data_IF_737099504822
#
_entry.id   IF_737099504822
#
_cell.length_a   1.000
_cell.length_b   1.000
_cell.length_c   1.000
_cell.angle_alpha   90.00
_cell.angle_beta   90.00
_cell.angle_gamma   90.00
#
_symmetry.space_group_name_H-M   'P 1'
#
loop_
_entity.id
_entity.type
_entity.pdbx_description
1 polymer ?
#
# COMPACT_ATOMS: atom_id res chain seq x y z
N UNK A 1 9.50 -4.94 20.91
CA UNK A 1 9.05 -5.88 19.48
C UNK A 1 8.96 -4.46 17.91
N UNK A 2 7.66 -3.63 18.32
CA UNK A 2 7.80 -2.62 17.08
C UNK A 2 8.70 -1.92 16.61
N UNK A 3 9.96 -1.79 17.31
CA UNK A 3 11.16 -0.75 16.98
C UNK A 3 11.92 -1.30 16.16
N UNK A 4 12.40 -3.29 16.45
CA UNK A 4 13.22 -3.94 15.86
C UNK A 4 12.35 -4.35 14.31
N UNK A 5 10.83 -4.00 14.55
CA UNK A 5 10.09 -4.02 13.04
C UNK A 5 10.33 -3.14 12.65
N UNK A 6 10.17 -1.85 12.88
CA UNK A 6 10.44 -0.89 11.82
C UNK A 6 11.70 -0.68 11.45
N UNK A 7 12.64 -0.67 12.52
CA UNK A 7 13.92 -0.84 11.58
C UNK A 7 14.83 -1.73 10.87
N UNK A 8 14.08 -3.30 10.82
CA UNK A 8 14.23 -4.30 9.87
C UNK A 8 13.53 -3.38 8.51
N UNK A 9 12.12 -3.18 8.91
CA UNK A 9 11.55 -3.03 7.32
C UNK A 9 12.23 -1.13 6.70
N UNK A 10 12.31 -0.60 7.24
CA UNK A 10 12.94 1.01 7.65
C UNK A 10 14.39 1.11 6.80
N UNK A 11 15.61 0.26 7.52
CA UNK A 11 16.62 0.38 7.14
C UNK A 11 17.16 -0.56 6.42
N UNK A 12 17.29 -1.57 7.05
CA UNK A 12 17.83 -3.43 6.88
C UNK A 12 17.10 -3.87 5.50
N UNK A 13 15.85 -3.88 4.84
CA UNK A 13 15.26 -4.32 3.72
C UNK A 13 15.24 -2.93 2.55
N UNK A 14 16.00 -3.26 1.44
CA UNK A 14 16.20 -1.94 0.56
C UNK A 14 14.91 -2.99 -1.05
N UNK A 15 15.02 -3.76 -0.76
CA UNK A 15 14.30 -4.74 -2.15
C UNK A 15 13.99 -5.65 -1.50
N UNK A 16 12.22 -6.43 -2.44
CA UNK A 16 12.20 -7.69 -1.56
C UNK A 16 13.12 -9.20 -2.00
N UNK A 17 14.40 -8.62 -2.53
CA UNK A 17 14.98 -9.79 -2.58
C UNK A 17 16.14 -9.73 -1.29
N UNK A 18 15.58 -8.99 -0.15
CA UNK A 18 16.39 -8.80 1.17
C UNK A 18 15.78 -9.55 1.96
N UNK A 19 14.47 -9.86 1.15
CA UNK A 19 13.95 -10.74 2.46
C UNK A 19 13.91 -11.98 3.18
N UNK A 20 14.19 -12.62 4.17
CA UNK A 20 14.99 -13.70 4.80
C UNK A 20 14.20 -14.85 5.05
N UNK A 21 12.95 -14.49 4.45
CA UNK A 21 12.14 -15.76 4.40
C UNK A 21 11.46 -15.73 2.93
N UNK A 22 11.17 -17.32 2.79
CA UNK A 22 10.86 -17.63 1.79
C UNK A 22 9.12 -17.45 1.66
N UNK A 23 8.24 -16.68 2.65
CA UNK A 23 7.12 -16.75 2.73
C UNK A 23 6.84 -15.67 1.80
N UNK A 24 5.66 -16.06 0.59
CA UNK A 24 4.89 -16.02 0.11
C UNK A 24 5.02 -14.99 -1.25
N UNK A 25 5.79 -15.15 -1.76
CA UNK A 25 5.78 -14.14 -3.78
C UNK A 25 5.45 -15.37 -4.13
N UNK A 26 4.53 -16.04 -4.63
CA UNK A 26 4.30 -16.26 -5.85
C UNK A 26 3.74 -15.60 -6.70
N UNK A 27 4.41 -15.06 -8.07
CA UNK A 27 4.27 -14.37 -9.00
C UNK A 27 3.10 -14.69 -9.93
N UNK A 28 3.00 -16.35 -9.69
CA UNK A 28 1.44 -17.13 -10.52
C UNK A 28 0.56 -16.48 -10.05
N UNK A 29 0.39 -16.27 -8.69
CA UNK A 29 -0.66 -16.01 -8.13
C UNK A 29 -1.84 -14.10 -8.16
N UNK A 30 -1.08 -13.90 -9.10
CA UNK A 30 -1.52 -12.61 -9.40
C UNK A 30 -2.80 -12.56 -10.39
N UNK A 31 -3.91 -12.48 -10.04
CA UNK A 31 -4.97 -12.45 -11.35
C UNK A 31 -4.58 -11.99 -12.99
N UNK A 32 -4.99 -12.45 -13.76
CA UNK A 32 -4.30 -11.90 -15.34
C UNK A 32 -4.78 -10.40 -15.18
N UNK A 33 -6.49 -9.83 -15.10
CA UNK A 33 -6.50 -8.75 -14.76
C UNK A 33 -6.32 -7.48 -14.11
N UNK A 34 -5.33 -8.06 -13.47
CA UNK A 34 -4.70 -6.68 -12.32
C UNK A 34 -3.57 -6.38 -12.67
N UNK A 35 -2.50 -7.48 -13.96
CA UNK A 35 -1.30 -7.18 -14.48
C UNK A 35 -1.32 -5.71 -14.78
N UNK A 36 -2.48 -5.18 -15.83
CA UNK A 36 -2.08 -4.32 -16.36
C UNK A 36 -1.92 -2.79 -15.36
N UNK A 37 -2.84 -2.89 -14.45
CA UNK A 37 -2.70 -2.35 -13.26
C UNK A 37 -1.63 -1.78 -12.54
N UNK A 38 -0.88 -2.96 -12.25
CA UNK A 38 -0.02 -3.45 -11.75
C UNK A 38 1.96 -2.64 -12.60
N UNK A 39 1.30 -3.15 -14.11
CA UNK A 39 2.49 -2.44 -14.96
C UNK A 39 2.31 -0.64 -14.46
N UNK A 40 1.53 -0.25 -14.26
CA UNK A 40 1.34 1.16 -13.79
C UNK A 40 1.71 1.77 -12.38
N UNK A 41 2.27 0.94 -11.84
CA UNK A 41 3.09 1.34 -10.78
C UNK A 41 4.49 1.68 -10.91
N UNK A 42 4.67 2.31 -10.29
CA UNK A 42 6.50 2.58 -10.50
C UNK A 42 7.36 1.66 -10.07
N UNK A 43 8.34 1.12 -10.81
CA UNK A 43 9.53 0.05 -10.33
C UNK A 43 9.52 -0.26 -9.11
N UNK A 44 10.56 1.42 -8.48
CA UNK A 44 10.51 1.43 -7.28
C UNK A 44 9.70 0.86 -6.35
N UNK A 45 8.73 1.29 -6.21
CA UNK A 45 7.47 0.78 -5.53
C UNK A 45 7.56 -0.89 -5.70
N UNK A 46 7.41 -1.58 -6.75
CA UNK A 46 7.06 -2.67 -6.97
C UNK A 46 8.31 -3.16 -6.31
N UNK A 47 9.40 -2.94 -6.47
CA UNK A 47 10.82 -3.60 -5.73
C UNK A 47 10.40 -3.86 -4.43
N UNK A 48 9.92 -2.38 -3.19
CA UNK A 48 9.80 -3.10 -1.96
C UNK A 48 8.82 -3.40 -1.41
N UNK A 49 8.30 -4.13 -1.95
CA UNK A 49 6.69 -4.97 -1.64
C UNK A 49 7.27 -6.20 -1.12
N UNK A 50 6.79 -6.37 0.43
CA UNK A 50 7.16 -7.28 1.24
C UNK A 50 6.14 -8.24 1.49
N UNK A 51 4.66 -7.96 0.96
CA UNK A 51 3.62 -8.73 1.49
C UNK A 51 3.22 -9.80 0.74
N UNK A 52 2.18 -10.48 1.14
CA UNK A 52 1.89 -11.64 0.66
C UNK A 52 0.77 -12.08 -0.36
N UNK A 53 0.68 -11.90 -1.88
CA UNK A 53 -0.09 -11.78 -2.79
C UNK A 53 -0.72 -10.27 -3.00
N UNK A 54 -1.57 -10.54 -3.09
CA UNK A 54 -2.59 -8.93 -3.55
C UNK A 54 -4.17 -9.22 -2.81
N UNK A 55 -4.18 -8.21 -2.01
CA UNK A 55 -5.58 -7.85 -1.13
C UNK A 55 -6.75 -7.14 -2.29
N UNK A 56 -7.21 -7.47 -3.01
CA UNK A 56 -8.31 -6.78 -4.01
C UNK A 56 -9.47 -7.23 -3.92
N UNK A 57 -10.29 -6.72 -2.97
CA UNK A 57 -11.71 -6.79 -3.09
C UNK A 57 -12.74 -6.64 -4.54
N UNK A 58 -13.31 -7.16 -5.29
CA UNK A 58 -14.33 -6.71 -6.36
C UNK A 58 -15.06 -5.59 -6.10
N UNK A 59 -15.45 -5.04 -6.66
CA UNK A 59 -16.33 -3.88 -7.74
C UNK A 59 -16.05 -2.58 -6.19
N UNK A 60 -14.69 -1.96 -6.37
CA UNK A 60 -14.22 -0.94 -5.72
C UNK A 60 -14.66 0.62 -6.15
N UNK A 61 -15.03 0.85 -7.52
CA UNK A 61 -15.40 1.63 -7.71
C UNK A 61 -16.38 3.09 -7.08
N UNK A 62 -15.38 4.01 -6.64
CA UNK A 62 -16.32 5.11 -6.06
C UNK A 62 -16.01 4.84 -4.52
N UNK A 63 -15.52 3.77 -3.87
CA UNK A 63 -15.72 3.22 -2.73
C UNK A 63 -14.36 4.23 -2.20
N UNK A 64 -14.21 4.58 -0.78
CA UNK A 64 -13.10 5.10 0.17
C UNK A 64 -12.70 3.73 0.67
N UNK A 65 -11.28 3.68 0.52
CA UNK A 65 -10.28 2.23 1.72
C UNK A 65 -9.20 2.88 2.20
N UNK A 66 -9.02 2.27 3.16
CA UNK A 66 -8.02 2.33 4.31
C UNK A 66 -7.41 1.20 3.88
N UNK A 67 -5.50 1.38 3.67
CA UNK A 67 -4.99 0.25 3.79
C UNK A 67 -4.04 0.55 5.23
N UNK A 68 -4.14 -1.11 5.66
CA UNK A 68 -3.65 -0.66 7.11
C UNK A 68 -1.97 -1.54 6.96
N UNK A 69 -0.90 -0.71 7.09
CA UNK A 69 0.67 -1.27 7.19
C UNK A 69 0.62 -1.53 5.22
N UNK A 70 0.61 -0.41 4.78
CA UNK A 70 0.35 0.19 3.45
C UNK A 70 2.15 -0.19 2.64
N UNK A 71 2.76 -0.14 3.74
CA UNK A 71 4.51 0.51 3.21
C UNK A 71 4.79 1.29 2.50
N UNK A 72 5.54 0.79 1.36
CA UNK A 72 5.88 1.72 0.08
C UNK A 72 4.79 2.02 -0.82
N UNK A 73 3.65 1.12 -1.08
CA UNK A 73 2.24 1.73 -1.48
C UNK A 73 2.39 1.45 -2.48
N UNK A 74 2.26 -0.17 -2.83
CA UNK A 74 1.95 -0.80 -3.75
C UNK A 74 0.84 -1.17 -3.67
N UNK A 75 0.02 -1.81 -3.13
CA UNK A 75 -1.55 -1.69 -2.51
C UNK A 75 -2.40 -0.67 -2.89
N UNK A 76 -1.33 0.10 -2.03
CA UNK A 76 -2.49 2.04 -2.79
C UNK A 76 -2.30 2.43 -3.61
N UNK A 77 -1.26 2.04 -4.75
CA UNK A 77 -1.28 2.60 -5.92
C UNK A 77 -2.29 1.57 -6.87
N UNK A 78 -2.32 0.63 -6.34
CA UNK A 78 -3.29 -0.36 -7.30
C UNK A 78 -4.84 -0.29 -7.16
N UNK A 79 -5.14 0.02 -6.01
CA UNK A 79 -6.22 0.13 -5.25
C UNK A 79 -6.77 1.53 -5.74
N UNK A 80 -6.07 2.10 -6.11
CA UNK A 80 -6.16 3.79 -6.30
C UNK A 80 -6.82 3.89 -8.02
N UNK A 81 -6.17 2.88 -8.94
CA UNK A 81 -6.70 2.58 -10.09
C UNK A 81 -7.98 2.06 -9.88
N UNK A 82 -8.52 1.32 -9.30
CA UNK A 82 -9.95 0.26 -8.98
C UNK A 82 -10.99 1.07 -8.37
N UNK A 83 -10.47 2.24 -7.91
CA UNK A 83 -11.86 2.93 -6.92
C UNK A 83 -11.75 4.33 -7.93
N UNK A 84 -10.31 4.47 -8.56
CA UNK A 84 -11.10 5.44 -10.14
C UNK A 84 -11.08 6.78 -9.42
N UNK A 85 -11.44 7.58 -9.84
CA UNK A 85 -11.17 9.50 -10.16
C UNK A 85 -12.51 9.32 -8.83
N UNK A 86 -13.52 8.95 -8.50
CA UNK A 86 -14.69 9.23 -7.53
C UNK A 86 -14.49 8.58 -6.47
N UNK A 87 -13.31 7.41 -6.46
CA UNK A 87 -13.14 7.02 -5.26
C UNK A 87 -11.86 7.49 -4.11
N UNK A 88 -11.50 7.30 -3.10
CA UNK A 88 -9.71 7.06 -2.39
C UNK A 88 -9.20 6.19 -1.82
N UNK A 89 -7.84 6.52 -1.56
CA UNK A 89 -7.32 5.42 -0.99
C UNK A 89 -6.29 6.01 0.02
N UNK A 90 -6.53 5.69 1.40
CA UNK A 90 -5.85 5.69 2.41
C UNK A 90 -4.47 5.04 3.01
N UNK A 91 -3.42 5.21 3.00
CA UNK A 91 -2.22 4.64 3.06
C UNK A 91 -1.59 4.88 4.39
N UNK A 92 -2.03 3.50 5.25
CA UNK A 92 -0.70 4.00 6.97
C UNK A 92 0.39 3.12 6.75
N UNK A 93 1.23 3.36 7.77
CA UNK A 93 2.54 2.67 8.11
C UNK A 93 3.10 3.15 9.40
N UNK A 94 3.65 2.11 9.91
CA UNK A 94 4.65 2.94 10.69
C UNK A 94 6.05 3.28 10.62
N UNK A 95 6.23 2.73 8.88
CA UNK A 95 7.65 3.49 8.80
C UNK A 95 8.03 4.62 7.83
N UNK A 96 8.66 5.65 8.40
CA UNK A 96 8.79 6.86 7.47
C UNK A 96 9.62 6.59 6.55
N UNK A 97 10.38 5.42 6.06
CA UNK A 97 11.09 5.34 4.95
C UNK A 97 10.38 4.95 4.13
N UNK A 98 9.45 3.91 4.22
CA UNK A 98 8.78 2.90 3.02
C UNK A 98 8.06 4.31 2.54
N UNK A 99 7.16 5.12 3.30
CA UNK A 99 6.24 6.15 3.10
C UNK A 99 7.07 7.38 2.80
N UNK A 100 8.31 7.32 2.93
CA UNK A 100 9.15 8.59 1.95
C UNK A 100 9.38 8.01 0.53
N UNK A 101 9.38 6.86 0.21
CA UNK A 101 9.02 6.12 -0.92
C UNK A 101 8.10 6.23 -1.64
N UNK A 102 6.75 5.88 -1.28
CA UNK A 102 5.18 5.90 -1.28
C UNK A 102 5.11 7.50 -1.89
N UNK A 103 5.47 8.33 -1.28
CA UNK A 103 5.31 10.22 -1.17
C UNK A 103 5.94 10.71 -2.47
N UNK A 104 7.50 9.89 -2.73
CA UNK A 104 8.11 10.39 -3.33
C UNK A 104 7.41 10.19 -5.43
N UNK A 105 6.62 9.08 -5.62
CA UNK A 105 6.06 8.71 -6.85
C UNK A 105 5.00 8.88 -6.62
N UNK A 106 4.08 10.17 -6.00
CA UNK A 106 2.65 10.35 -5.62
C UNK A 106 2.51 10.85 -6.92
N UNK A 107 3.56 12.04 -7.43
CA UNK A 107 2.98 12.50 -8.70
C UNK A 107 3.12 12.10 -9.93
N UNK A 108 4.10 11.37 -10.03
CA UNK A 108 3.95 10.31 -10.88
C UNK A 108 2.86 9.34 -11.11
N UNK A 109 2.22 8.90 -9.92
CA UNK A 109 1.17 7.93 -10.15
C UNK A 109 -0.18 9.03 -10.91
N UNK A 110 -0.09 10.50 -10.08
CA UNK A 110 -1.41 11.02 -10.61
C UNK A 110 -1.32 11.76 -11.69
N UNK A 111 -0.20 11.77 -12.32
CA UNK A 111 0.22 11.88 -13.69
C UNK A 111 -0.41 10.74 -14.49
N UNK A 112 0.01 9.32 -14.20
CA UNK A 112 0.06 8.06 -15.22
C UNK A 112 -1.35 7.81 -14.48
N UNK A 113 -2.48 8.01 -13.67
CA UNK A 113 -3.85 7.99 -13.50
C UNK A 113 -4.64 8.95 -14.08
N UNK A 114 -4.14 10.29 -14.08
CA UNK A 114 -5.11 11.04 -14.41
C UNK A 114 -5.31 11.93 -13.33
N UNK A 115 -5.54 11.64 -12.37
CA UNK A 115 -5.92 12.04 -10.73
C UNK A 115 -4.97 11.46 -9.35
N UNK A 116 -5.29 12.54 -8.55
CA UNK A 116 -4.46 12.23 -6.97
C UNK A 116 -5.32 11.77 -6.13
N UNK A 117 -5.36 10.69 -6.00
CA UNK A 117 -6.49 10.09 -4.84
C UNK A 117 -6.37 9.26 -3.65
N UNK A 118 -4.77 9.44 -3.34
CA UNK A 118 -3.97 8.92 -2.91
C UNK A 118 -3.38 9.36 -1.46
N UNK A 119 -3.59 8.88 -0.17
CA UNK A 119 -3.06 9.76 0.63
C UNK A 119 -1.96 8.77 1.89
N UNK A 120 -1.03 9.19 2.35
CA UNK A 120 -0.47 8.26 3.01
C UNK A 120 -0.30 8.66 4.55
N UNK A 121 -0.17 8.11 5.87
CA UNK A 121 -0.04 8.73 7.15
C UNK A 121 0.82 8.04 7.70
N UNK A 122 1.90 8.67 8.39
CA UNK A 122 2.74 7.91 9.23
C UNK A 122 1.57 7.64 10.72
N UNK A 123 1.83 6.12 11.34
CA UNK A 123 1.04 6.19 12.26
C UNK A 123 1.28 4.50 12.57
N UNK A 124 0.66 4.39 13.93
CA UNK A 124 0.64 2.94 13.91
C UNK A 124 -1.34 2.51 13.68
N UNK A 125 -1.21 1.13 13.50
CA UNK A 125 -2.39 0.47 13.08
C UNK A 125 -3.43 0.51 14.32
N UNK A 126 -2.60 0.44 15.62
CA UNK A 126 -3.34 0.27 16.72
C UNK A 126 -3.81 1.49 17.38
N UNK A 127 -3.29 2.21 16.64
CA UNK A 127 -3.67 3.90 17.20
C UNK A 127 -4.11 5.03 16.28
N UNK A 128 -5.07 4.44 15.35
CA UNK A 128 -6.16 4.92 14.30
C UNK A 128 -6.68 6.40 14.49
N UNK A 129 -7.13 6.11 15.96
CA UNK A 129 -7.73 7.53 16.78
C UNK A 129 -6.26 8.49 16.64
N UNK A 130 -5.24 8.35 16.44
CA UNK A 130 -4.46 9.63 16.76
C UNK A 130 -4.41 10.25 15.50
N UNK A 131 -4.80 9.54 14.87
CA UNK A 131 -4.21 9.71 12.80
C UNK A 131 -5.81 10.48 12.39
N UNK A 132 -5.47 11.70 11.37
CA UNK A 132 -6.33 12.66 11.23
C UNK A 132 -7.30 11.82 10.24
N UNK A 133 -7.86 10.86 10.37
CA UNK A 133 -8.81 9.81 10.08
C UNK A 133 -10.41 10.54 10.51
N UNK A 134 -11.71 10.29 9.18
CA UNK A 134 -12.70 10.80 10.07
C UNK A 134 -13.06 8.95 10.22
N UNK A 135 -14.07 9.07 11.80
CA UNK A 135 -14.61 7.83 12.16
C UNK A 135 -16.00 7.62 11.00
N UNK A 136 -15.84 6.14 10.58
CA UNK A 136 -16.33 5.61 9.98
C UNK A 136 -16.84 6.35 8.73
N UNK A 137 -15.67 6.77 8.03
CA UNK A 137 -15.47 7.35 6.77
C UNK A 137 -14.98 6.50 5.28
N UNK A 138 -14.97 4.89 5.60
CA UNK A 138 -14.39 4.42 4.65
C UNK A 138 -15.51 2.74 4.22
N UNK A 139 -15.60 2.66 3.13
CA UNK A 139 -16.41 1.78 2.94
C UNK A 139 -15.46 0.41 2.93
N UNK A 140 -14.32 0.52 2.84
CA UNK A 140 -13.44 -0.69 2.80
C UNK A 140 -11.93 -0.98 3.78
N UNK A 141 -11.61 -1.92 4.77
CA UNK A 141 -9.97 -1.57 4.82
C UNK A 141 -9.50 -2.91 4.34
N UNK A 142 -8.76 -2.44 4.19
CA UNK A 142 -7.37 -3.85 3.57
C UNK A 142 -6.47 -3.98 4.27
N UNK A 143 -5.77 -4.74 4.81
CA UNK A 143 -4.40 -5.39 5.19
C UNK A 143 -4.32 -6.45 4.68
N UNK A 144 -2.59 -6.20 4.72
CA UNK A 144 -1.81 -7.12 4.11
C UNK A 144 -0.53 -7.44 4.58
N UNK A 145 -0.79 -8.84 5.29
CA UNK A 145 0.35 -9.29 5.85
C UNK A 145 1.42 -8.80 7.17
N UNK A 146 0.08 -7.61 8.22
CA UNK A 146 0.54 -6.88 9.26
C UNK A 146 -0.41 -7.00 10.59
N UNK A 147 -1.92 -7.50 10.05
CA UNK A 147 -2.99 -8.21 10.95
C UNK A 147 -2.36 -9.27 11.32
N UNK A 148 -1.81 -9.91 12.21
CA UNK A 148 -2.02 -11.18 13.31
C UNK A 148 -3.02 -11.70 14.53
#
# INVERSE_FOLDING_TARGET
>A
MREAVQDYYGRQLQSSDDLKTSACCDPGAIPGWLKPLLANVHGEILSRYYGCGLVCPPALEGCRVLDLGCGAGRDVYLLAQLVGAAGSVVGVDMTAEQLAVARSHQAYHATTFGYDNCRFLTGYIEQLDELDLEPESFDVIVSNCVVN
#
